data_IF_079153888050
#
_entry.id   IF_079153888050
#
_cell.length_a   1.000
_cell.length_b   1.000
_cell.length_c   1.000
_cell.angle_alpha   90.00
_cell.angle_beta   90.00
_cell.angle_gamma   90.00
#
_symmetry.space_group_name_H-M   'P 1'
#
loop_
_entity.id
_entity.type
_entity.pdbx_description
1 polymer ?
#
# COMPACT_ATOMS: atom_id res chain seq x y z
N UNK A 1 24.95 6.83 -44.29
CA UNK A 1 23.24 6.90 -44.16
C UNK A 1 22.97 7.38 -43.34
N UNK A 2 22.18 8.95 -43.90
CA UNK A 2 20.99 9.90 -42.98
C UNK A 2 20.21 9.06 -42.16
N UNK A 3 19.87 9.12 -41.24
CA UNK A 3 18.63 8.71 -40.41
C UNK A 3 17.56 9.81 -40.93
N UNK A 4 16.34 8.89 -41.23
CA UNK A 4 15.09 10.17 -41.20
C UNK A 4 14.63 11.06 -40.22
N UNK A 5 14.41 12.23 -40.73
CA UNK A 5 13.68 13.13 -39.76
C UNK A 5 12.18 12.13 -38.63
N UNK A 6 11.66 11.20 -39.36
CA UNK A 6 10.79 10.22 -38.71
C UNK A 6 11.48 9.48 -37.48
N UNK A 7 12.41 9.37 -37.73
CA UNK A 7 13.12 8.18 -37.00
C UNK A 7 13.69 8.62 -35.63
N UNK A 8 13.87 9.80 -35.56
CA UNK A 8 14.40 10.61 -34.78
C UNK A 8 13.21 10.71 -33.52
N UNK A 9 12.19 11.19 -34.38
CA UNK A 9 11.15 11.80 -33.40
C UNK A 9 10.59 10.43 -33.26
N UNK A 10 10.56 9.00 -33.27
CA UNK A 10 9.99 8.01 -33.02
C UNK A 10 10.75 7.42 -31.95
N UNK A 11 12.05 7.45 -32.04
CA UNK A 11 13.12 7.50 -31.09
C UNK A 11 13.02 8.21 -29.49
N UNK A 12 12.82 9.75 -30.05
CA UNK A 12 12.18 10.74 -29.10
C UNK A 12 11.03 10.45 -28.27
N UNK A 13 9.98 9.94 -29.15
CA UNK A 13 8.35 9.51 -28.11
C UNK A 13 8.65 7.69 -27.26
N UNK A 14 9.42 7.25 -27.84
CA UNK A 14 9.74 5.99 -27.18
C UNK A 14 10.61 6.16 -26.35
N UNK A 15 11.98 7.01 -25.94
CA UNK A 15 12.13 7.98 -25.05
C UNK A 15 11.73 8.36 -23.82
N UNK A 16 10.66 9.31 -24.26
CA UNK A 16 9.80 9.88 -23.51
C UNK A 16 8.30 9.19 -22.98
N UNK A 17 8.09 7.81 -23.89
CA UNK A 17 7.59 6.60 -22.85
C UNK A 17 8.45 5.78 -22.19
N UNK A 18 9.31 5.92 -22.29
CA UNK A 18 9.80 4.77 -21.48
C UNK A 18 10.48 5.82 -20.38
N UNK A 19 10.86 6.57 -20.33
CA UNK A 19 11.16 7.88 -19.47
C UNK A 19 10.16 8.18 -18.14
N UNK A 20 8.81 7.69 -18.39
CA UNK A 20 7.71 8.06 -17.45
C UNK A 20 7.02 6.78 -16.89
N UNK A 21 7.91 5.34 -17.33
CA UNK A 21 7.01 4.52 -16.52
C UNK A 21 8.11 3.40 -15.63
N UNK A 22 9.34 3.82 -15.35
CA UNK A 22 10.19 2.69 -14.65
C UNK A 22 9.85 3.00 -12.70
N UNK A 23 9.18 3.73 -12.26
CA UNK A 23 9.33 3.33 -10.78
C UNK A 23 8.12 2.74 -9.86
N UNK A 24 7.13 2.31 -10.97
CA UNK A 24 6.13 1.39 -10.06
C UNK A 24 6.46 0.01 -10.05
N UNK A 25 7.44 -0.50 -10.88
CA UNK A 25 7.99 -1.97 -11.33
C UNK A 25 9.12 -2.28 -10.50
N UNK A 26 9.46 -1.40 -9.59
CA UNK A 26 9.82 -2.00 -7.61
C UNK A 26 9.14 -2.71 -7.01
N UNK A 27 7.56 -2.57 -6.77
CA UNK A 27 7.00 -3.00 -5.85
C UNK A 27 5.92 -4.56 -6.68
N UNK A 28 6.17 -5.55 -6.11
CA UNK A 28 5.59 -6.07 -7.65
C UNK A 28 4.24 -6.63 -6.73
N UNK A 29 3.23 -6.85 -7.76
CA UNK A 29 1.62 -6.66 -7.79
C UNK A 29 1.26 -5.74 -6.91
N UNK A 30 1.63 -4.78 -7.42
CA UNK A 30 0.60 -3.59 -6.63
C UNK A 30 -0.38 -3.32 -6.87
N UNK A 31 -0.80 -3.75 -7.79
CA UNK A 31 -2.38 -3.75 -8.84
C UNK A 31 -3.08 -4.09 -7.72
N UNK A 32 -2.89 -5.56 -6.73
CA UNK A 32 -3.94 -6.04 -6.24
C UNK A 32 -3.42 -6.06 -4.92
N UNK A 33 -2.44 -5.20 -4.22
CA UNK A 33 -1.98 -4.71 -3.45
C UNK A 33 -1.23 -5.94 -2.92
N UNK A 34 -0.76 -6.95 -3.53
CA UNK A 34 0.56 -8.23 -3.34
C UNK A 34 -0.52 -8.85 -2.30
N UNK A 35 -1.81 -9.19 -2.68
CA UNK A 35 -2.41 -9.90 -2.08
C UNK A 35 -2.78 -11.08 -3.01
N UNK A 36 -2.83 -12.39 -3.10
CA UNK A 36 -2.92 -13.56 -3.91
C UNK A 36 -2.78 -14.76 -3.13
N UNK A 37 -2.66 -15.38 -3.80
CA UNK A 37 -2.79 -16.97 -3.26
C UNK A 37 -1.42 -17.58 -2.82
N UNK A 38 -0.44 -17.02 -2.73
CA UNK A 38 1.08 -16.83 -2.08
C UNK A 38 0.91 -16.09 -0.94
N UNK A 39 0.67 -15.14 -1.06
CA UNK A 39 0.68 -14.09 -0.07
C UNK A 39 -0.83 -13.66 0.59
N UNK A 40 -1.46 -14.41 1.16
CA UNK A 40 -2.56 -14.37 1.85
C UNK A 40 -3.33 -12.99 2.91
N UNK A 41 -3.64 -11.98 2.60
CA UNK A 41 -4.00 -11.35 3.87
C UNK A 41 -4.71 -11.94 4.58
N UNK A 42 -4.79 -12.16 6.26
CA UNK A 42 -5.39 -11.78 7.59
C UNK A 42 -5.64 -11.73 8.42
N UNK A 43 -6.29 -11.27 9.62
CA UNK A 43 -6.21 -10.79 11.18
C UNK A 43 -4.52 -10.97 11.21
N UNK A 44 -4.14 -9.59 12.06
CA UNK A 44 -2.83 -9.39 12.71
C UNK A 44 -1.83 -9.10 11.15
N UNK A 45 -2.04 -9.26 10.17
CA UNK A 45 -0.95 -9.06 8.96
C UNK A 45 -1.13 -7.15 9.09
N UNK A 46 -0.02 -6.99 8.18
CA UNK A 46 -0.22 -5.59 8.58
C UNK A 46 0.29 -4.68 7.19
N UNK A 47 -0.71 -3.34 6.59
CA UNK A 47 -0.86 -3.18 5.00
C UNK A 47 -0.03 -1.87 4.93
N UNK A 48 0.46 -1.54 4.39
CA UNK A 48 -0.02 0.10 4.02
C UNK A 48 -0.87 0.78 3.41
N UNK A 49 -1.10 1.50 3.83
CA UNK A 49 -2.74 2.22 3.52
C UNK A 49 -2.82 3.95 3.54
N UNK A 50 -3.84 4.31 3.15
CA UNK A 50 -4.01 5.95 3.37
C UNK A 50 -4.60 5.95 4.51
N UNK A 51 -4.34 7.09 5.31
CA UNK A 51 -5.10 7.74 6.34
C UNK A 51 -4.99 8.96 5.30
N UNK A 52 -6.21 9.85 5.57
CA UNK A 52 -5.71 10.88 4.81
C UNK A 52 -5.01 10.70 3.71
N UNK A 53 -3.77 12.30 3.37
CA UNK A 53 -3.36 12.43 2.00
C UNK A 53 -1.71 11.59 2.76
N UNK A 54 -1.69 10.79 3.70
CA UNK A 54 -0.47 10.06 3.99
C UNK A 54 -0.56 8.82 4.08
N UNK A 55 0.92 7.94 3.81
CA UNK A 55 0.81 6.95 3.72
C UNK A 55 1.20 6.42 5.12
N UNK A 56 0.09 5.62 5.70
CA UNK A 56 0.40 5.01 6.80
C UNK A 56 0.65 3.05 7.11
N UNK A 57 0.46 2.85 8.27
CA UNK A 57 0.47 1.25 8.34
C UNK A 57 -0.55 0.89 8.82
N UNK A 58 -1.55 -0.13 8.60
CA UNK A 58 -2.59 -0.73 9.07
C UNK A 58 -2.15 -1.77 9.80
N UNK A 59 -2.22 -2.32 10.97
CA UNK A 59 -2.53 -3.72 11.19
C UNK A 59 -3.89 -4.22 10.90
N UNK A 60 -4.05 -5.46 10.55
CA UNK A 60 -5.54 -5.84 10.13
C UNK A 60 -6.22 -6.33 11.41
N UNK A 61 -7.45 -5.59 11.74
CA UNK A 61 -8.06 -6.56 12.89
C UNK A 61 -9.17 -6.91 12.82
N UNK A 62 -9.77 -6.77 11.75
CA UNK A 62 -11.16 -7.68 11.02
C UNK A 62 -11.20 -7.39 9.53
N UNK A 63 -11.84 -8.51 8.44
CA UNK A 63 -12.01 -8.45 7.49
C UNK A 63 -13.57 -8.74 7.18
N UNK A 64 -13.97 -8.19 6.24
CA UNK A 64 -15.53 -8.18 6.22
C UNK A 64 -15.81 -8.61 4.53
N UNK A 65 -16.70 -9.54 4.35
CA UNK A 65 -17.02 -9.60 2.97
C UNK A 65 -18.80 -9.42 2.40
N UNK A 66 -18.94 -9.28 1.79
CA UNK A 66 -20.36 -8.95 1.18
C UNK A 66 -21.34 -10.61 1.17
N UNK A 67 -22.10 -10.32 2.09
CA UNK A 67 -22.96 -11.89 1.81
C UNK A 67 -24.20 -11.25 2.24
N UNK A 68 -25.18 -11.32 1.44
CA UNK A 68 -26.72 -10.75 1.85
C UNK A 68 -27.17 -9.29 2.29
N UNK A 69 -25.92 -8.55 1.94
CA UNK A 69 -26.32 -7.48 1.87
C UNK A 69 -25.87 -6.77 2.86
N UNK A 70 -24.74 -7.46 3.81
CA UNK A 70 -24.58 -7.34 5.09
C UNK A 70 -23.06 -7.55 5.16
N UNK A 71 -22.16 -6.92 5.71
CA UNK A 71 -20.82 -7.23 6.02
C UNK A 71 -20.83 -7.88 7.18
N UNK A 72 -20.37 -9.62 6.45
CA UNK A 72 -19.85 -10.14 7.11
C UNK A 72 -18.58 -10.64 7.71
N UNK A 73 -18.34 -10.82 9.12
CA UNK A 73 -16.97 -10.86 9.18
C UNK A 73 -16.34 -12.46 9.37
N UNK A 74 -14.94 -12.08 8.19
CA UNK A 74 -14.29 -13.55 7.90
C UNK A 74 -13.02 -13.62 8.61
N UNK A 75 -12.55 -14.53 9.07
CA UNK A 75 -11.86 -15.38 10.02
C UNK A 75 -10.94 -16.36 8.47
N UNK A 76 -10.79 -16.35 7.93
CA UNK A 76 -10.68 -16.89 6.89
C UNK A 76 -9.48 -16.13 5.96
N UNK A 77 -8.20 -16.88 5.53
CA UNK A 77 -7.25 -16.34 4.71
C UNK A 77 -8.24 -15.59 3.62
N UNK A 78 -7.54 -14.33 2.89
CA UNK A 78 -8.07 -13.74 1.59
C UNK A 78 -6.98 -13.26 0.81
N UNK A 79 -7.21 -13.98 -0.57
CA UNK A 79 -6.29 -14.53 -1.32
C UNK A 79 -6.37 -13.06 -2.83
N UNK A 80 -7.83 -12.66 -2.91
CA UNK A 80 -8.13 -11.41 -3.66
C UNK A 80 -8.67 -10.66 -2.92
N UNK A 81 -8.40 -9.05 -3.27
CA UNK A 81 -8.40 -8.06 -2.37
C UNK A 81 -9.98 -7.73 -2.71
N UNK A 82 -10.33 -7.69 -3.57
CA UNK A 82 -12.02 -7.55 -4.27
C UNK A 82 -12.68 -8.27 -3.87
N UNK A 83 -12.34 -9.67 -2.91
CA UNK A 83 -13.01 -10.42 -1.98
C UNK A 83 -13.55 -9.20 -0.80
N UNK A 84 -13.00 -8.26 -0.48
CA UNK A 84 -12.67 -7.53 0.69
C UNK A 84 -13.97 -6.64 0.45
N UNK A 85 -15.30 -6.45 1.26
CA UNK A 85 -15.69 -5.59 1.21
C UNK A 85 -15.72 -4.21 2.35
N UNK A 86 -15.11 -4.53 3.28
CA UNK A 86 -14.20 -3.93 4.36
C UNK A 86 -13.39 -4.42 5.27
N UNK A 87 -12.65 -3.79 5.70
CA UNK A 87 -11.42 -3.49 6.90
C UNK A 87 -11.80 -3.39 7.68
N UNK A 88 -11.47 -3.48 9.19
CA UNK A 88 -10.75 -3.05 10.28
C UNK A 88 -9.43 -2.38 10.23
N UNK A 89 -8.61 -1.55 10.49
CA UNK A 89 -7.41 -1.20 10.53
C UNK A 89 -7.02 -0.68 12.06
N UNK A 90 -5.73 -0.76 12.90
CA UNK A 90 -5.25 -0.18 13.85
C UNK A 90 -4.05 0.39 13.13
N UNK A 91 -4.62 1.97 13.25
CA UNK A 91 -3.44 2.94 12.49
C UNK A 91 -1.95 3.23 13.30
N UNK A 92 -1.08 2.86 12.65
CA UNK A 92 0.80 3.37 13.17
C UNK A 92 1.07 4.15 12.26
N UNK A 93 0.97 5.63 12.89
CA UNK A 93 1.04 7.19 12.39
C UNK A 93 2.37 7.45 12.07
N UNK A 94 3.10 7.83 10.72
CA UNK A 94 4.34 8.29 10.32
C UNK A 94 5.23 9.15 11.30
N UNK A 95 5.76 8.74 11.45
CA UNK A 95 7.29 9.52 12.87
C UNK A 95 7.74 10.30 11.68
N UNK A 96 9.23 9.79 11.26
CA UNK A 96 10.29 9.70 10.60
C UNK A 96 10.61 8.65 9.68
N UNK A 97 11.22 8.54 8.38
CA UNK A 97 11.89 7.90 7.33
C UNK A 97 11.30 6.52 7.60
N UNK A 98 11.26 5.64 9.06
CA UNK A 98 10.58 3.99 8.30
C UNK A 98 10.26 4.07 10.00
N UNK A 99 9.96 5.00 10.51
CA UNK A 99 9.51 4.66 12.35
C UNK A 99 7.56 5.66 11.86
N UNK A 100 7.11 4.16 12.72
CA UNK A 100 5.54 4.61 13.08
C UNK A 100 5.35 4.96 14.47
N UNK A 101 4.43 5.31 14.93
CA UNK A 101 3.86 5.53 16.29
C UNK A 101 2.72 4.99 16.20
N UNK A 102 2.43 4.11 17.57
CA UNK A 102 1.32 3.71 17.37
C UNK A 102 0.05 4.84 17.66
N UNK A 103 0.91 5.91 18.82
CA UNK A 103 -0.05 6.49 19.44
C UNK A 103 -0.08 7.71 18.59
N UNK A 104 -1.30 8.68 18.60
CA UNK A 104 -1.76 10.17 18.68
C UNK A 104 -0.54 11.18 19.40
N UNK A 105 -0.85 12.39 19.73
CA UNK A 105 -0.45 13.28 20.84
C UNK A 105 -0.83 13.62 21.36
N UNK A 106 -2.04 13.20 21.75
CA UNK A 106 -3.32 12.83 23.12
C UNK A 106 -3.69 11.23 23.47
N UNK A 107 -2.56 10.52 23.22
CA UNK A 107 -1.82 9.12 23.26
C UNK A 107 -3.50 7.67 23.39
N UNK A 108 -3.78 8.47 22.16
CA UNK A 108 -4.68 7.59 21.62
C UNK A 108 -4.52 6.97 20.74
N UNK A 109 -5.03 5.24 20.46
CA UNK A 109 -4.62 4.72 19.43
C UNK A 109 -6.11 4.77 18.28
N UNK A 110 -5.59 4.68 17.16
CA UNK A 110 -6.47 5.19 15.47
C UNK A 110 -6.95 3.63 15.30
N UNK A 111 -8.51 3.25 15.62
CA UNK A 111 -9.13 2.21 14.80
C UNK A 111 -9.92 2.82 13.89
N UNK A 112 -10.04 2.29 12.66
CA UNK A 112 -10.75 2.72 12.05
C UNK A 112 -11.27 1.63 10.62
N UNK A 113 -12.07 2.04 9.98
CA UNK A 113 -13.04 1.00 8.86
C UNK A 113 -12.44 1.50 7.67
N UNK A 114 -12.11 0.63 7.00
CA UNK A 114 -11.58 1.03 4.95
C UNK A 114 -12.29 0.43 4.27
N UNK A 115 -12.02 1.02 3.17
CA UNK A 115 -12.64 0.06 1.90
C UNK A 115 -11.45 -0.42 1.32
N UNK A 116 -11.10 -1.33 0.51
CA UNK A 116 -10.20 -2.19 0.34
C UNK A 116 -8.98 -1.53 -0.64
N UNK A 117 -10.16 -0.29 -1.45
CA UNK A 117 -8.92 0.57 -2.36
C UNK A 117 -8.07 1.47 -1.66
N UNK A 118 -8.24 1.72 0.04
CA UNK A 118 -7.31 2.28 0.73
C UNK A 118 -6.07 1.38 1.14
N UNK A 119 -6.25 0.22 0.53
CA UNK A 119 -4.54 -0.69 0.85
C UNK A 119 -3.81 -0.20 -0.52
N UNK A 120 -2.53 -0.72 -0.11
CA UNK A 120 -2.03 -0.01 -1.06
C UNK A 120 -0.88 -1.24 -1.02
N UNK A 121 -0.56 -1.97 0.33
CA UNK A 121 0.30 -3.46 -0.41
C UNK A 121 0.30 -4.03 0.95
N UNK A 122 0.22 -4.94 1.38
CA UNK A 122 -0.05 -5.70 1.91
C UNK A 122 1.96 -6.10 2.06
N UNK A 123 1.98 -6.16 3.78
CA UNK A 123 3.26 -6.49 4.65
C UNK A 123 3.77 -7.52 5.06
N UNK A 124 5.22 -8.16 4.41
CA UNK A 124 5.28 -9.36 5.62
C UNK A 124 5.55 -9.05 6.89
N UNK A 125 5.24 -9.63 7.78
CA UNK A 125 5.35 -9.49 9.17
C UNK A 125 6.94 -9.65 9.61
N UNK A 126 7.86 -10.43 9.09
CA UNK A 126 9.52 -10.56 9.13
C UNK A 126 9.66 -8.78 9.27
N UNK A 127 9.74 -8.38 8.35
CA UNK A 127 10.24 -6.71 8.28
C UNK A 127 10.19 -6.00 9.13
N UNK A 128 8.66 -6.62 9.70
CA UNK A 128 8.03 -5.57 11.17
C UNK A 128 9.11 -5.93 12.34
N UNK A 129 9.01 -4.62 13.25
CA UNK A 129 9.22 -4.89 14.55
C UNK A 129 8.67 -3.91 15.45
N UNK A 130 8.07 -4.57 16.37
CA UNK A 130 7.17 -4.00 16.90
C UNK A 130 7.79 -3.51 18.71
N UNK A 131 7.81 -2.02 19.15
CA UNK A 131 8.39 -2.37 20.25
C UNK A 131 7.39 -1.55 20.91
N UNK A 132 7.13 -1.52 22.39
CA UNK A 132 6.09 -0.82 23.19
C UNK A 132 4.84 0.33 22.18
N UNK A 133 5.69 1.38 22.18
CA UNK A 133 5.17 2.76 21.20
C UNK A 133 5.10 2.67 19.96
N UNK A 134 5.94 2.08 19.41
CA UNK A 134 6.28 2.41 17.96
C UNK A 134 6.92 1.33 16.78
N UNK A 135 6.71 0.95 15.88
CA UNK A 135 6.96 0.22 14.73
C UNK A 135 7.70 0.71 13.78
N UNK A 136 8.62 -0.31 13.79
CA UNK A 136 10.15 0.54 12.58
C UNK A 136 10.07 -0.86 11.54
N UNK A 137 10.13 -0.45 10.64
CA UNK A 137 10.37 -0.88 8.83
C UNK A 137 11.51 -1.29 8.15
N UNK A 138 11.71 -2.83 8.32
CA UNK A 138 13.07 -3.17 8.27
C UNK A 138 13.18 -4.09 6.37
N UNK A 139 14.34 -4.02 5.86
CA UNK A 139 14.81 -4.57 4.77
C UNK A 139 13.97 -4.17 3.67
N UNK A 140 13.39 -4.52 2.34
CA UNK A 140 12.81 -4.78 1.40
C UNK A 140 11.64 -3.62 1.36
N UNK A 141 11.14 -3.52 2.84
CA UNK A 141 9.65 -3.32 3.03
C UNK A 141 10.18 -1.29 3.56
N UNK A 142 10.94 -0.88 4.13
CA UNK A 142 11.31 0.36 4.16
C UNK A 142 12.00 0.91 2.49
N UNK A 143 12.23 0.04 2.04
CA UNK A 143 12.99 0.58 0.28
C UNK A 143 11.04 0.55 -0.19
N UNK A 144 10.14 0.01 -0.15
CA UNK A 144 9.08 0.32 -0.51
C UNK A 144 8.18 1.21 0.13
N UNK A 145 8.59 1.50 1.60
CA UNK A 145 7.68 2.69 1.73
C UNK A 145 8.42 4.33 1.32
N UNK A 146 9.78 4.22 1.67
CA UNK A 146 10.65 4.94 0.74
C UNK A 146 10.16 5.94 -0.53
N UNK A 147 9.88 4.55 -1.21
CA UNK A 147 9.69 5.25 -2.63
C UNK A 147 8.00 5.67 -2.39
N UNK A 148 7.13 4.82 -1.79
CA UNK A 148 5.73 5.08 -2.23
C UNK A 148 5.35 6.47 -1.25
N UNK A 149 6.54 6.75 -0.19
CA UNK A 149 5.79 8.45 0.11
C UNK A 149 6.39 9.79 -0.60
N UNK A 150 6.76 9.79 -1.66
CA UNK A 150 6.88 10.74 -2.40
C UNK A 150 6.22 11.33 -3.04
N UNK A 151 5.85 12.59 -2.91
CA UNK A 151 4.37 13.53 -3.61
C UNK A 151 4.07 13.02 -4.71
N UNK A 152 5.09 12.95 -5.47
CA UNK A 152 4.74 12.65 -7.02
C UNK A 152 4.24 11.08 -7.35
N UNK A 153 4.91 10.03 -6.35
CA UNK A 153 3.97 8.66 -6.33
C UNK A 153 2.69 8.62 -5.51
N UNK A 154 2.42 9.53 -4.30
CA UNK A 154 1.16 10.03 -3.92
C UNK A 154 0.40 10.50 -4.59
N UNK A 155 0.31 11.54 -5.32
CA UNK A 155 -0.26 12.22 -6.33
C UNK A 155 -0.95 11.38 -7.17
N UNK A 156 0.35 10.26 -8.17
CA UNK A 156 -0.42 9.13 -8.57
C UNK A 156 -1.39 8.14 -8.45
N UNK A 157 -0.98 7.65 -7.51
CA UNK A 157 -1.95 7.00 -6.69
C UNK A 157 -3.46 7.52 -6.04
N UNK A 158 -3.76 8.48 -6.01
CA UNK A 158 -4.92 9.29 -5.77
C UNK A 158 -5.35 9.53 -7.12
N UNK A 159 -4.63 10.33 -8.05
CA UNK A 159 -5.48 10.19 -9.34
C UNK A 159 -5.99 8.82 -10.14
N UNK A 160 -5.23 7.57 -9.89
CA UNK A 160 -6.10 6.48 -9.82
C UNK A 160 -7.08 6.09 -9.38
N UNK A 161 -7.47 6.19 -7.90
CA UNK A 161 -8.11 6.14 -6.94
C UNK A 161 -9.49 6.90 -6.96
N UNK A 162 -10.02 8.23 -7.49
CA UNK A 162 -10.40 9.01 -7.66
C UNK A 162 -11.17 8.46 -8.95
#
# INVERSE_FOLDING_TARGET
>A
MAKSLADHNNEKSQQTYYGKRNTISLIPNIENANINDDFPLMKNHFVFCFYGEKICIGQVLALYFELYGNYSFNLKLVTKIDNISKITLKIFLPVNSNLFTQYTLEECNIITHKNPSNIILHISSDDITINNQFLFLSNIVKDYYSYLKRNDVISLILKNNS
#
